data_IF_720104185450
#
_entry.id   IF_720104185450
#
_cell.length_a   1.000
_cell.length_b   1.000
_cell.length_c   1.000
_cell.angle_alpha   90.00
_cell.angle_beta   90.00
_cell.angle_gamma   90.00
#
_symmetry.space_group_name_H-M   'P 1'
#
loop_
_entity.id
_entity.type
_entity.pdbx_description
1 polymer ?
#
# COMPACT_ATOMS: atom_id res chain seq x y z
N UNK A 1 -10.23 -2.97 -9.13
CA UNK A 1 -11.21 -2.47 -7.75
C UNK A 1 -10.68 -3.20 -6.76
N UNK A 2 -10.10 -4.40 -6.56
CA UNK A 2 -9.66 -5.42 -5.32
C UNK A 2 -8.97 -4.45 -4.85
N UNK A 3 -7.78 -4.42 -5.17
CA UNK A 3 -6.35 -3.49 -4.58
C UNK A 3 -6.71 -2.33 -4.18
N UNK A 4 -7.31 -1.33 -4.84
CA UNK A 4 -7.41 0.28 -4.08
C UNK A 4 -8.38 0.31 -2.90
N UNK A 5 -9.76 -0.99 -2.52
CA UNK A 5 -10.66 -1.17 -1.51
C UNK A 5 -9.40 -1.61 -0.76
N UNK A 6 -8.77 -2.90 -0.92
CA UNK A 6 -7.91 -3.17 0.29
C UNK A 6 -6.92 -1.70 0.83
N UNK A 7 -6.57 -1.32 0.01
CA UNK A 7 -5.47 -0.06 0.43
C UNK A 7 -6.22 0.61 1.32
N UNK A 8 -7.69 1.00 0.53
CA UNK A 8 -8.38 1.58 1.33
C UNK A 8 -8.41 1.47 3.10
N UNK A 9 -8.80 0.15 3.01
CA UNK A 9 -9.46 -0.36 4.38
C UNK A 9 -7.79 -0.47 5.01
N UNK A 10 -6.82 -0.33 4.49
CA UNK A 10 -5.12 -0.77 5.14
C UNK A 10 -5.10 0.64 5.73
N UNK A 11 -5.59 1.72 4.70
CA UNK A 11 -5.34 3.02 5.41
C UNK A 11 -5.78 3.77 6.10
N UNK A 12 -7.94 3.33 6.43
CA UNK A 12 -8.44 3.46 7.99
C UNK A 12 -7.71 3.15 9.11
N UNK A 13 -7.43 0.84 8.77
CA UNK A 13 -7.19 0.28 9.85
C UNK A 13 -5.54 0.51 10.48
N UNK A 14 -4.71 0.92 9.35
CA UNK A 14 -3.23 1.24 9.74
C UNK A 14 -3.22 2.42 10.74
N UNK A 15 -3.93 3.82 9.98
CA UNK A 15 -4.08 4.72 10.58
C UNK A 15 -4.50 4.75 12.29
N UNK A 16 -5.64 3.77 12.27
CA UNK A 16 -6.11 4.21 13.89
C UNK A 16 -5.44 3.18 14.69
N UNK A 17 -4.19 1.90 14.00
CA UNK A 17 -3.28 1.40 14.61
C UNK A 17 -2.38 2.26 14.80
N UNK A 18 -1.37 3.01 14.40
CA UNK A 18 -0.56 4.57 14.23
C UNK A 18 -0.89 5.47 14.95
N UNK A 19 -1.97 5.31 15.65
CA UNK A 19 -2.84 6.20 16.67
C UNK A 19 -2.98 5.60 18.14
N UNK A 20 -2.97 4.62 18.42
CA UNK A 20 -2.92 3.74 19.34
C UNK A 20 -1.77 3.30 19.93
N UNK A 21 -1.64 3.68 21.47
CA UNK A 21 -0.68 3.13 22.57
C UNK A 21 -0.36 2.21 22.99
N UNK A 22 -0.83 0.89 21.82
CA UNK A 22 -0.25 -0.22 22.09
C UNK A 22 1.40 -0.05 21.74
N UNK A 23 1.87 -1.14 23.08
CA UNK A 23 3.50 -0.89 23.20
C UNK A 23 3.98 -1.93 22.12
N UNK A 24 5.03 -1.70 21.29
CA UNK A 24 5.56 -2.47 19.93
C UNK A 24 6.97 -1.36 19.60
N UNK A 25 7.57 -2.39 19.15
CA UNK A 25 8.98 -2.36 19.13
C UNK A 25 8.92 -0.86 17.80
N UNK A 26 10.44 0.02 17.52
CA UNK A 26 9.96 0.75 16.73
C UNK A 26 10.19 0.60 15.52
N UNK A 27 10.74 -0.64 14.87
CA UNK A 27 10.75 -0.96 13.44
C UNK A 27 9.34 -1.21 13.39
N UNK A 28 8.88 -2.11 14.08
CA UNK A 28 7.38 -1.96 13.51
C UNK A 28 6.24 -0.71 13.75
N UNK A 29 6.51 0.31 14.19
CA UNK A 29 5.96 1.22 14.22
C UNK A 29 6.43 2.29 13.13
N UNK A 30 7.47 2.31 13.02
CA UNK A 30 8.44 3.15 11.42
C UNK A 30 7.66 2.38 10.49
N UNK A 31 7.39 1.16 10.17
CA UNK A 31 6.99 0.36 8.76
C UNK A 31 5.39 0.51 8.79
N UNK A 32 4.94 0.65 10.14
CA UNK A 32 3.24 0.95 9.91
C UNK A 32 3.40 2.19 9.59
N UNK A 33 3.61 3.21 10.14
CA UNK A 33 3.58 5.08 9.58
C UNK A 33 3.89 4.98 8.26
N UNK A 34 5.26 4.16 8.05
CA UNK A 34 5.57 4.31 6.07
C UNK A 34 5.10 4.00 5.27
N UNK A 35 3.83 2.86 5.66
CA UNK A 35 2.95 1.96 4.89
C UNK A 35 1.93 2.38 4.33
N UNK A 36 1.35 3.40 5.80
CA UNK A 36 -0.49 3.92 5.58
C UNK A 36 0.36 5.55 4.84
N UNK A 37 1.35 6.05 5.11
CA UNK A 37 1.55 7.47 5.82
C UNK A 37 2.36 7.70 3.81
N UNK A 38 2.83 7.27 3.29
CA UNK A 38 3.78 7.04 2.06
C UNK A 38 3.44 5.88 1.23
N UNK A 39 3.33 4.64 1.76
CA UNK A 39 3.14 4.40 0.16
C UNK A 39 1.74 3.10 -0.07
N UNK A 40 0.75 3.72 0.93
CA UNK A 40 -1.02 3.70 0.55
C UNK A 40 -1.14 4.75 -0.52
N UNK A 41 -0.63 5.92 -0.08
CA UNK A 41 -0.88 7.01 -1.24
C UNK A 41 0.09 6.39 -1.98
N UNK A 42 1.54 6.66 -2.10
CA UNK A 42 1.94 6.48 -3.68
C UNK A 42 1.35 5.15 -4.86
N UNK A 43 0.93 3.97 -4.23
CA UNK A 43 0.18 3.07 -4.68
C UNK A 43 -1.52 3.80 -5.33
N UNK A 44 -2.11 5.10 -4.66
CA UNK A 44 -3.52 5.57 -5.94
C UNK A 44 -2.82 6.36 -7.01
N UNK A 45 -1.61 6.99 -6.04
CA UNK A 45 -1.12 7.83 -7.17
C UNK A 45 -0.73 7.25 -8.25
N UNK A 46 -0.12 5.86 -8.34
CA UNK A 46 0.85 5.25 -9.16
C UNK A 46 -0.69 4.64 -10.03
N UNK A 47 -1.63 4.23 -9.56
CA UNK A 47 -3.07 3.99 -10.17
C UNK A 47 -3.67 5.08 -10.58
N UNK A 48 -3.51 6.17 -10.25
CA UNK A 48 -4.18 7.28 -11.12
C UNK A 48 -3.32 7.37 -12.69
N UNK A 49 -1.82 7.45 -12.56
CA UNK A 49 -0.87 7.93 -13.18
C UNK A 49 -1.09 6.76 -14.33
N UNK A 50 -1.28 5.35 -13.85
CA UNK A 50 -1.25 4.51 -14.91
C UNK A 50 -2.36 4.50 -15.64
N UNK A 51 -3.74 4.94 -15.23
CA UNK A 51 -4.43 5.42 -16.05
C UNK A 51 -4.23 6.43 -17.19
N UNK A 52 -3.10 7.68 -17.36
CA UNK A 52 -2.53 7.93 -18.26
C UNK A 52 -1.73 7.55 -19.13
N UNK A 53 -1.10 6.28 -18.33
CA UNK A 53 0.24 6.03 -18.72
C UNK A 53 -0.29 4.43 -19.88
N UNK A 54 -1.71 4.17 -19.91
CA UNK A 54 -2.38 3.04 -20.47
C UNK A 54 -2.12 3.60 -22.00
N UNK A 55 -2.53 4.34 -22.61
CA UNK A 55 -2.34 4.44 -24.23
C UNK A 55 -1.02 4.71 -24.73
N UNK A 56 0.13 4.63 -23.76
CA UNK A 56 1.66 4.79 -24.36
C UNK A 56 1.92 3.33 -24.31
N UNK A 57 1.98 2.63 -22.96
CA UNK A 57 2.43 1.00 -23.02
C UNK A 57 1.38 0.04 -23.17
N UNK A 58 0.35 0.26 -24.24
CA UNK A 58 -0.63 -0.86 -24.25
C UNK A 58 -1.64 -1.65 -22.67
N UNK A 59 -2.34 -2.64 -23.06
CA UNK A 59 -3.18 -3.45 -21.76
C UNK A 59 -2.41 -4.06 -21.47
N UNK A 60 -1.64 -4.40 -21.88
CA UNK A 60 -0.21 -5.87 -21.42
C UNK A 60 0.53 -5.75 -20.32
N UNK A 61 1.24 -4.53 -20.54
CA UNK A 61 2.18 -3.96 -19.58
C UNK A 61 1.89 -2.97 -18.43
N UNK A 62 0.63 -2.24 -18.89
CA UNK A 62 -0.67 -1.55 -17.87
C UNK A 62 -0.52 -2.54 -16.81
N UNK A 63 -0.96 -3.77 -17.33
CA UNK A 63 -1.57 -4.51 -16.00
C UNK A 63 -0.37 -5.29 -15.44
N UNK A 64 0.67 -5.39 -16.51
CA UNK A 64 2.04 -5.77 -15.84
C UNK A 64 2.91 -5.18 -14.44
N UNK A 65 2.85 -3.18 -14.92
CA UNK A 65 2.96 -2.73 -14.01
C UNK A 65 1.91 -2.51 -12.68
N UNK A 66 1.40 -2.47 -12.57
CA UNK A 66 0.04 -2.87 -11.57
C UNK A 66 0.37 -3.62 -10.80
N UNK A 67 0.42 -4.86 -11.28
CA UNK A 67 0.57 -5.99 -10.37
C UNK A 67 2.03 -5.55 -10.09
N UNK A 68 3.17 -5.51 -10.52
CA UNK A 68 4.35 -5.11 -9.65
C UNK A 68 3.79 -4.56 -8.43
N UNK A 69 3.31 -3.01 -9.14
CA UNK A 69 2.99 -2.28 -7.70
C UNK A 69 2.06 -2.49 -6.43
N UNK A 70 1.02 -3.37 -6.73
CA UNK A 70 0.46 -3.51 -6.17
C UNK A 70 0.94 -5.21 -4.58
N UNK A 71 1.90 -5.70 -5.83
CA UNK A 71 3.33 -6.99 -5.09
C UNK A 71 3.52 -6.61 -3.72
N UNK A 72 3.95 -5.05 -4.56
CA UNK A 72 4.95 -4.21 -2.85
C UNK A 72 4.27 -3.66 -2.07
N UNK A 73 3.15 -3.20 -2.44
CA UNK A 73 2.15 -2.77 -1.87
C UNK A 73 1.48 -3.81 -0.46
N UNK A 74 1.53 -5.19 -1.29
CA UNK A 74 1.18 -6.28 0.01
C UNK A 74 2.05 -6.43 0.51
N UNK A 75 3.12 -6.90 0.00
CA UNK A 75 4.20 -7.94 1.04
C UNK A 75 4.58 -6.54 2.17
N UNK A 76 4.71 -5.40 1.72
CA UNK A 76 5.06 -4.14 3.38
C UNK A 76 3.93 -4.57 4.26
N UNK A 77 2.62 -4.39 3.78
CA UNK A 77 1.96 -4.45 4.95
C UNK A 77 1.32 -5.94 5.53
N UNK A 78 1.67 -6.79 4.28
CA UNK A 78 2.19 -8.60 5.48
C UNK A 78 3.17 -8.67 6.36
N UNK A 79 4.69 -7.89 5.82
CA UNK A 79 5.52 -7.55 6.85
C UNK A 79 5.17 -6.97 8.04
N UNK A 80 4.10 -5.83 7.79
CA UNK A 80 3.56 -4.59 9.17
C UNK A 80 2.82 -5.56 10.32
N UNK A 81 1.83 -6.46 9.42
CA UNK A 81 1.14 -7.29 10.13
C UNK A 81 1.70 -8.39 10.95
N UNK A 82 2.97 -8.97 10.34
CA UNK A 82 3.81 -10.12 10.96
C UNK A 82 4.49 -9.14 12.11
N UNK A 83 4.73 -8.27 12.13
CA UNK A 83 5.28 -7.44 13.31
C UNK A 83 4.37 -6.80 14.01
N UNK A 84 3.34 -6.78 13.83
CA UNK A 84 2.14 -6.02 15.25
C UNK A 84 1.23 -7.68 15.57
N UNK A 85 1.65 -8.71 14.92
CA UNK A 85 1.24 -10.09 15.85
C UNK A 85 2.43 -10.64 17.28
#
# INVERSE_FOLDING_TARGET
>A
MIVLTAAFWWGVEGYALAQSNAPRGQIADGLLRFSVLILTPALVLAWLAAGWLRRRIGDGGYWQMLGLVAMIWAGSVLVTRMLLL
#
